data_IF_963287736063
#
_entry.id   IF_963287736063
#
_cell.length_a   1.000
_cell.length_b   1.000
_cell.length_c   1.000
_cell.angle_alpha   90.00
_cell.angle_beta   90.00
_cell.angle_gamma   90.00
#
_symmetry.space_group_name_H-M   'P 1'
#
loop_
_entity.id
_entity.type
_entity.pdbx_description
1 polymer ?
#
# COMPACT_ATOMS: atom_id res chain seq x y z
N UNK A 1 25.17 -10.70 -22.35
CA UNK A 1 25.46 -10.32 -21.08
C UNK A 1 23.77 -9.93 -20.44
N UNK A 2 22.96 -10.92 -19.68
CA UNK A 2 21.73 -10.78 -19.38
C UNK A 2 21.80 -9.61 -18.32
N UNK A 3 21.79 -8.74 -17.82
CA UNK A 3 21.88 -7.38 -16.48
C UNK A 3 20.77 -8.04 -15.51
N UNK A 4 20.53 -9.09 -14.79
CA UNK A 4 19.37 -9.50 -13.82
C UNK A 4 19.55 -7.95 -13.13
N UNK A 5 18.57 -7.29 -12.92
CA UNK A 5 18.08 -6.16 -12.88
C UNK A 5 18.24 -6.70 -10.97
N UNK A 6 19.35 -6.21 -10.22
CA UNK A 6 19.30 -6.49 -8.61
C UNK A 6 18.10 -5.79 -7.83
N UNK A 7 17.22 -6.49 -7.55
CA UNK A 7 16.24 -6.35 -6.54
C UNK A 7 16.06 -5.22 -5.79
N UNK A 8 15.54 -4.24 -5.78
CA UNK A 8 15.86 -2.99 -4.86
C UNK A 8 14.59 -2.73 -4.07
N UNK A 9 14.63 -3.43 -2.52
CA UNK A 9 13.51 -3.29 -2.17
C UNK A 9 13.17 -1.68 -1.58
N UNK A 10 14.21 -1.24 -1.02
CA UNK A 10 13.93 0.59 -1.70
C UNK A 10 13.38 1.15 -2.24
N UNK A 11 13.56 0.96 -3.42
CA UNK A 11 13.19 1.73 -4.50
C UNK A 11 11.74 1.29 -4.29
N UNK A 12 11.32 -0.06 -4.42
CA UNK A 12 9.85 -0.92 -4.98
C UNK A 12 8.94 0.27 -3.28
N UNK A 13 9.44 0.20 -2.72
CA UNK A 13 9.00 0.91 -1.33
C UNK A 13 8.55 2.49 -1.49
N UNK A 14 9.51 2.98 -2.53
CA UNK A 14 9.20 4.34 -2.81
C UNK A 14 8.00 4.63 -3.59
N UNK A 15 8.35 3.58 -4.60
CA UNK A 15 7.33 3.77 -5.95
C UNK A 15 6.12 3.50 -5.27
N UNK A 16 5.94 2.67 -4.48
CA UNK A 16 5.00 2.01 -4.05
C UNK A 16 4.05 3.26 -3.38
N UNK A 17 4.83 4.03 -2.05
CA UNK A 17 4.00 5.25 -1.62
C UNK A 17 4.13 6.51 -2.76
N UNK A 18 4.69 6.61 -3.40
CA UNK A 18 4.77 7.71 -4.37
C UNK A 18 3.68 7.42 -5.86
N UNK A 19 3.25 6.38 -5.60
CA UNK A 19 1.55 6.31 -6.24
C UNK A 19 0.48 5.69 -5.57
N UNK A 20 0.74 5.65 -4.63
CA UNK A 20 -0.44 5.76 -3.36
C UNK A 20 -0.67 7.66 -3.12
N UNK A 21 0.16 8.32 -2.73
CA UNK A 21 0.30 9.67 -2.79
C UNK A 21 -0.24 10.28 -3.62
N UNK A 22 -0.02 10.07 -5.03
CA UNK A 22 -0.91 10.97 -6.28
C UNK A 22 -1.97 10.08 -6.36
N UNK A 23 -2.23 8.91 -6.28
CA UNK A 23 -4.02 8.54 -6.45
C UNK A 23 -5.02 9.26 -4.62
N UNK A 24 -4.46 9.43 -3.80
CA UNK A 24 -4.66 10.21 -2.71
C UNK A 24 -5.01 11.64 -2.72
N UNK A 25 -3.63 11.97 -3.53
CA UNK A 25 -4.34 13.22 -3.40
C UNK A 25 -5.33 14.42 -4.26
N UNK A 26 -5.99 13.54 -4.71
CA UNK A 26 -7.36 14.23 -5.18
C UNK A 26 -8.78 13.42 -4.59
N UNK A 27 -8.81 13.10 -3.36
CA UNK A 27 -9.57 12.18 -2.76
C UNK A 27 -9.58 12.94 -1.41
N UNK A 28 -11.32 13.09 -1.26
CA UNK A 28 -11.66 14.25 -0.14
C UNK A 28 -11.80 12.80 1.00
N UNK A 29 -11.27 13.05 2.27
CA UNK A 29 -11.53 12.27 3.76
C UNK A 29 -12.30 11.23 3.40
N UNK A 30 -13.56 11.48 3.21
CA UNK A 30 -14.62 10.10 3.06
C UNK A 30 -14.32 9.05 2.01
N UNK A 31 -13.80 9.56 0.76
CA UNK A 31 -13.08 8.73 -0.02
C UNK A 31 -11.85 8.33 0.02
N UNK A 32 -11.05 9.15 0.91
CA UNK A 32 -10.02 8.09 1.32
C UNK A 32 -10.36 6.74 1.99
N UNK A 33 -11.45 7.45 3.11
CA UNK A 33 -11.82 6.15 4.17
C UNK A 33 -12.75 4.68 3.24
N UNK A 34 -13.09 5.41 2.45
CA UNK A 34 -14.14 4.60 1.41
C UNK A 34 -12.79 3.39 0.70
N UNK A 35 -11.96 3.62 0.25
CA UNK A 35 -10.62 3.35 -0.29
C UNK A 35 -10.05 2.36 0.61
N UNK A 36 -10.02 2.68 1.92
CA UNK A 36 -9.38 2.13 2.79
C UNK A 36 -10.12 0.71 3.03
N UNK A 37 -11.84 1.21 3.19
CA UNK A 37 -12.44 -0.03 3.61
C UNK A 37 -12.89 -0.92 2.72
N UNK A 38 -12.37 -0.93 1.65
CA UNK A 38 -12.50 -1.59 0.00
C UNK A 38 -11.31 -2.45 -0.21
N UNK A 39 -10.44 -1.87 0.10
CA UNK A 39 -9.22 -2.21 -0.10
C UNK A 39 -8.25 -3.40 0.94
N UNK A 40 -8.54 -2.92 2.07
CA UNK A 40 -8.23 -3.23 3.56
C UNK A 40 -9.40 -4.06 3.82
N UNK A 41 -9.94 -5.24 2.85
CA UNK A 41 -11.12 -5.80 3.77
C UNK A 41 -10.79 -6.55 4.67
N UNK A 42 -10.77 -7.13 5.91
CA UNK A 42 -10.43 -7.79 6.77
C UNK A 42 -10.78 -9.13 6.27
N UNK A 43 -9.55 -9.67 5.47
CA UNK A 43 -9.42 -11.03 5.70
C UNK A 43 -8.81 -11.88 6.79
N UNK A 44 -9.99 -12.07 7.67
CA UNK A 44 -9.55 -12.55 8.88
C UNK A 44 -9.01 -11.42 9.79
N UNK A 45 -9.95 -11.24 10.64
CA UNK A 45 -9.31 -10.86 12.27
C UNK A 45 -8.38 -11.91 12.40
N UNK A 46 -7.05 -11.79 12.07
CA UNK A 46 -5.84 -12.00 13.06
C UNK A 46 -6.06 -11.37 14.32
N UNK A 47 -7.43 -11.67 14.91
CA UNK A 47 -6.60 -10.88 16.74
C UNK A 47 -5.27 -10.94 16.41
N UNK A 48 -4.44 -9.86 17.20
CA UNK A 48 -3.31 -9.73 17.40
C UNK A 48 -3.37 -9.82 18.64
N UNK A 49 -3.39 -10.97 19.48
CA UNK A 49 -3.47 -11.39 20.80
C UNK A 49 -1.87 -10.96 21.36
N UNK A 50 -1.10 -10.19 22.10
CA UNK A 50 -0.68 -9.70 22.72
C UNK A 50 -0.71 -10.15 23.95
N UNK A 51 -0.42 -11.49 24.25
CA UNK A 51 0.37 -12.44 25.08
C UNK A 51 1.65 -11.41 26.21
#
# INVERSE_FOLDING_TARGET
MRSEKKFDAVKMMREIRDKLSKEFEHMNYEEQKKYIRERIKPEGEKSVHFA
#
